data_IF_444170094471
#
_entry.id   IF_444170094471
#
_cell.length_a   1.000
_cell.length_b   1.000
_cell.length_c   1.000
_cell.angle_alpha   90.00
_cell.angle_beta   90.00
_cell.angle_gamma   90.00
#
_symmetry.space_group_name_H-M   'P 1'
#
loop_
_entity.id
_entity.type
_entity.pdbx_description
1 polymer ?
#
# COMPACT_ATOMS: atom_id res chain seq x y z
N UNK A 1 3.69 4.71 -28.31
CA UNK A 1 3.33 5.33 -26.49
C UNK A 1 3.77 3.93 -25.72
N UNK A 2 3.14 3.37 -25.34
CA UNK A 2 3.74 1.92 -24.48
C UNK A 2 4.91 1.61 -24.44
N UNK A 3 5.44 1.40 -25.27
CA UNK A 3 6.89 0.57 -25.37
C UNK A 3 7.88 2.24 -25.33
N UNK A 4 7.68 3.22 -25.75
CA UNK A 4 8.41 4.34 -25.92
C UNK A 4 8.50 4.92 -23.91
N UNK A 5 7.33 4.68 -23.69
CA UNK A 5 7.31 5.01 -21.88
C UNK A 5 7.89 3.62 -21.14
N UNK A 6 8.23 2.45 -21.35
CA UNK A 6 8.89 1.59 -21.03
C UNK A 6 10.23 2.17 -21.30
N UNK A 7 10.76 2.35 -22.48
CA UNK A 7 12.13 2.97 -22.93
C UNK A 7 12.49 3.75 -21.56
N UNK A 8 11.85 5.09 -21.82
CA UNK A 8 11.56 6.32 -20.65
C UNK A 8 12.34 5.78 -19.14
N UNK A 9 11.26 4.88 -18.97
CA UNK A 9 11.47 4.49 -17.45
C UNK A 9 12.58 3.68 -17.25
N UNK A 10 13.78 2.50 -18.11
CA UNK A 10 14.45 2.18 -18.13
C UNK A 10 15.67 3.12 -18.68
N UNK A 11 15.47 4.13 -19.26
CA UNK A 11 16.75 5.50 -19.75
C UNK A 11 16.76 6.38 -18.37
N UNK A 12 15.74 6.56 -17.56
CA UNK A 12 15.99 7.40 -16.44
C UNK A 12 16.16 6.50 -14.93
N UNK A 13 15.62 5.15 -15.26
CA UNK A 13 16.58 4.50 -14.43
C UNK A 13 15.31 4.92 -12.86
N UNK A 14 14.63 5.18 -12.02
CA UNK A 14 14.22 5.65 -11.07
C UNK A 14 14.50 5.12 -10.19
N UNK A 15 14.89 5.01 -9.05
CA UNK A 15 15.09 4.02 -8.21
C UNK A 15 13.23 3.75 -6.90
N UNK A 16 12.78 5.09 -6.97
CA UNK A 16 11.36 4.86 -6.18
C UNK A 16 10.48 5.37 -7.62
N UNK A 17 9.38 4.69 -7.42
CA UNK A 17 7.94 5.01 -8.18
C UNK A 17 7.03 5.14 -7.29
N UNK A 18 7.02 6.95 -7.77
CA UNK A 18 5.56 7.45 -6.68
C UNK A 18 4.37 7.66 -7.57
N UNK A 19 2.97 7.39 -7.14
CA UNK A 19 2.03 8.28 -7.57
C UNK A 19 0.89 8.08 -6.75
N UNK A 20 -0.40 8.06 -7.25
CA UNK A 20 -1.82 8.41 -6.38
C UNK A 20 -2.29 7.74 -6.83
N UNK A 21 -2.76 6.32 -6.34
CA UNK A 21 -3.28 4.87 -6.73
C UNK A 21 -3.07 4.08 -7.58
N UNK A 22 -1.69 4.46 -8.13
CA UNK A 22 -0.90 3.65 -9.00
C UNK A 22 -0.79 2.12 -8.77
N UNK A 23 -0.63 1.31 -7.93
CA UNK A 23 -1.26 -0.32 -7.77
C UNK A 23 -2.23 -0.85 -7.82
N UNK A 24 -3.57 0.08 -7.59
CA UNK A 24 -4.90 -0.32 -7.89
C UNK A 24 -5.36 -0.30 -9.32
N UNK A 25 -4.58 1.24 -10.08
CA UNK A 25 -5.33 1.17 -11.33
C UNK A 25 -4.23 1.68 -12.35
N UNK A 26 -3.24 2.25 -12.31
CA UNK A 26 -2.11 2.93 -12.92
C UNK A 26 -1.24 1.68 -13.65
N UNK A 27 -0.46 0.70 -13.11
CA UNK A 27 -0.02 -0.10 -13.16
C UNK A 27 -0.24 -1.16 -13.63
N UNK A 28 -1.93 -1.89 -12.93
CA UNK A 28 -2.64 -2.49 -13.38
C UNK A 28 -3.68 -2.70 -14.95
N UNK A 29 -3.76 -1.18 -15.31
CA UNK A 29 -4.22 -1.02 -16.64
C UNK A 29 -3.38 -0.66 -17.62
N UNK A 30 -2.30 -0.19 -17.25
CA UNK A 30 -0.86 -0.44 -18.25
C UNK A 30 -0.60 -1.91 -18.44
N UNK A 31 -0.50 -2.69 -17.52
CA UNK A 31 -0.20 -3.82 -17.79
C UNK A 31 -1.21 -4.76 -18.85
N UNK A 32 -2.49 -4.52 -18.08
CA UNK A 32 -3.42 -5.20 -19.38
C UNK A 32 -3.68 -5.04 -20.22
N UNK A 33 -3.58 -3.39 -20.73
CA UNK A 33 -3.30 -3.22 -22.13
C UNK A 33 -2.16 -3.62 -22.85
N UNK A 34 -1.41 -3.52 -22.36
CA UNK A 34 -0.61 -3.61 -22.94
C UNK A 34 -0.56 -5.58 -23.49
N UNK A 35 -1.39 -6.00 -22.93
CA UNK A 35 -2.00 -7.53 -22.99
C UNK A 35 -2.74 -7.40 -23.73
N UNK A 36 -3.69 -6.94 -23.75
CA UNK A 36 -4.74 -6.86 -24.96
C UNK A 36 -4.21 -5.86 -26.36
N UNK A 37 -2.96 -5.16 -26.48
CA UNK A 37 -2.30 -5.17 -27.53
C UNK A 37 -1.72 -6.12 -28.25
N UNK A 38 -1.29 -7.05 -27.36
CA UNK A 38 -0.55 -8.37 -27.68
C UNK A 38 0.95 -7.58 -27.54
N UNK A 39 1.58 -6.94 -27.02
CA UNK A 39 2.28 -6.61 -26.80
C UNK A 39 3.06 -6.63 -25.55
N UNK A 40 2.56 -7.27 -24.61
CA UNK A 40 3.01 -7.50 -23.19
C UNK A 40 4.23 -8.37 -22.85
N UNK A 41 4.92 -9.29 -23.85
CA UNK A 41 6.10 -9.80 -23.93
C UNK A 41 7.16 -8.40 -24.01
N UNK A 42 6.56 -7.72 -24.78
CA UNK A 42 7.87 -6.35 -25.73
C UNK A 42 7.38 -5.23 -23.98
N UNK A 43 6.49 -5.15 -23.47
CA UNK A 43 6.00 -4.14 -22.51
C UNK A 43 6.73 -4.37 -20.73
N UNK A 44 6.33 -5.28 -20.08
CA UNK A 44 6.12 -6.20 -19.09
C UNK A 44 7.73 -6.60 -18.57
N UNK A 45 8.78 -5.75 -19.52
CA UNK A 45 10.30 -5.78 -18.75
C UNK A 45 10.55 -4.26 -18.41
N UNK A 46 10.26 -4.19 -17.51
CA UNK A 46 10.76 -2.79 -16.90
C UNK A 46 11.50 -2.65 -15.77
N UNK A 47 11.53 -3.79 -15.16
CA UNK A 47 12.26 -4.38 -13.74
C UNK A 47 14.19 -3.70 -14.11
N UNK A 48 14.57 -3.41 -12.85
CA UNK A 48 16.40 -3.68 -13.05
C UNK A 48 16.79 -4.87 -13.52
N UNK A 49 16.06 -6.06 -13.38
CA UNK A 49 17.00 -7.80 -13.84
C UNK A 49 16.29 -8.03 -15.24
N UNK A 50 17.58 -7.93 -16.62
CA UNK A 50 17.56 -8.21 -17.61
C UNK A 50 16.68 -9.50 -18.08
N UNK A 51 16.16 -9.72 -18.49
CA UNK A 51 15.36 -10.88 -18.96
C UNK A 51 14.26 -11.16 -18.42
N UNK A 52 13.98 -10.12 -16.86
CA UNK A 52 12.62 -10.76 -16.27
C UNK A 52 11.51 -10.00 -16.34
N UNK A 53 10.46 -10.37 -16.78
CA UNK A 53 9.23 -10.24 -16.81
C UNK A 53 8.75 -9.87 -14.98
N UNK A 54 8.10 -8.45 -15.32
CA UNK A 54 7.12 -8.03 -13.90
C UNK A 54 5.93 -8.79 -14.16
N UNK A 55 5.71 -9.35 -12.81
CA UNK A 55 4.55 -10.22 -12.45
C UNK A 55 3.31 -9.66 -11.81
N UNK A 56 1.80 -9.81 -12.29
CA UNK A 56 0.70 -9.49 -11.58
C UNK A 56 0.46 -10.16 -10.79
N UNK A 57 0.21 -10.00 -10.12
CA UNK A 57 -0.92 -11.05 -8.90
C UNK A 57 -1.90 -10.58 -7.90
N UNK A 58 -2.82 -11.24 -7.97
CA UNK A 58 -3.74 -10.85 -6.89
C UNK A 58 -3.82 -11.25 -5.57
N UNK A 59 -3.36 -10.30 -4.47
CA UNK A 59 -3.26 -9.88 -3.19
C UNK A 59 -4.29 -9.30 -2.06
N UNK A 60 -4.52 -9.95 -1.43
CA UNK A 60 -5.56 -9.83 -0.07
C UNK A 60 -4.95 -9.29 1.07
N UNK A 61 -4.85 -7.92 1.65
CA UNK A 61 -4.29 -7.81 2.82
C UNK A 61 -5.65 -7.58 3.89
N UNK A 62 -5.83 -7.80 4.63
CA UNK A 62 -6.81 -8.39 6.30
C UNK A 62 -6.06 -7.82 7.66
N UNK A 63 -6.33 -6.83 8.01
CA UNK A 63 -6.51 -6.22 9.17
C UNK A 63 -7.65 -5.56 10.22
N UNK A 64 -7.46 -6.13 11.91
CA UNK A 64 -8.60 -5.13 12.13
C UNK A 64 -8.45 -3.67 12.49
N UNK A 65 -7.22 -2.88 11.76
CA UNK A 65 -6.59 -1.18 12.22
C UNK A 65 -7.00 -0.95 10.69
N UNK A 66 -6.97 -1.85 10.01
CA UNK A 66 -6.72 -1.20 8.35
C UNK A 66 -7.54 -1.74 7.07
N UNK A 67 -8.79 -2.38 7.50
CA UNK A 67 -9.66 -3.17 7.19
C UNK A 67 -9.09 -4.17 6.22
N UNK A 68 -9.85 -4.84 5.34
CA UNK A 68 -9.68 -5.72 4.50
C UNK A 68 -9.61 -5.34 2.81
N UNK A 69 -8.65 -5.40 2.13
CA UNK A 69 -8.65 -4.89 0.67
C UNK A 69 -8.55 -5.87 -0.17
N UNK A 70 -8.67 -6.18 -0.89
CA UNK A 70 -8.08 -6.84 -2.32
C UNK A 70 -7.15 -5.33 -2.87
N UNK A 71 -5.97 -6.08 -3.49
CA UNK A 71 -5.12 -5.10 -4.36
C UNK A 71 -4.44 -5.69 -5.32
N UNK A 72 -3.48 -5.37 -6.44
CA UNK A 72 -2.97 -6.16 -7.66
C UNK A 72 -1.55 -5.79 -6.98
N UNK A 73 -0.73 -7.22 -6.65
CA UNK A 73 0.64 -6.70 -6.15
C UNK A 73 1.30 -7.01 -7.96
N UNK A 74 1.94 -5.53 -8.16
CA UNK A 74 3.15 -5.61 -9.72
C UNK A 74 4.34 -6.06 -9.55
N UNK A 75 5.43 -6.92 -8.99
CA UNK A 75 6.17 -6.88 -8.51
C UNK A 75 7.27 -6.24 -9.70
N UNK A 76 8.06 -5.18 -9.62
CA UNK A 76 8.78 -4.34 -10.26
C UNK A 76 10.20 -4.83 -9.44
N UNK A 77 11.02 -5.82 -9.82
CA UNK A 77 12.38 -6.42 -9.44
C UNK A 77 13.53 -5.05 -9.59
N UNK A 78 14.44 -4.61 -8.36
CA UNK A 78 15.14 -3.27 -8.04
C UNK A 78 14.21 -2.00 -8.28
N UNK A 79 13.21 -2.18 -7.71
CA UNK A 79 12.50 -0.74 -7.80
C UNK A 79 11.44 -0.73 -6.89
N UNK A 80 11.58 0.28 -5.97
CA UNK A 80 10.31 0.87 -4.83
C UNK A 80 9.55 1.31 -5.31
N UNK A 81 7.96 0.86 -4.94
CA UNK A 81 6.57 1.31 -5.60
C UNK A 81 6.51 2.13 -4.34
N UNK A 82 5.91 3.10 -3.88
CA UNK A 82 5.52 3.92 -3.15
C UNK A 82 4.32 5.03 -3.18
N UNK A 83 2.95 4.15 -3.60
CA UNK A 83 1.42 5.06 -3.01
C UNK A 83 1.24 5.95 -2.57
N UNK A 84 0.95 6.95 -2.91
CA UNK A 84 0.78 7.67 -1.53
C UNK A 84 -0.67 7.61 -1.43
N UNK A 85 -1.63 7.12 -1.80
CA UNK A 85 -3.21 6.89 -1.52
C UNK A 85 -3.33 5.75 -0.52
N UNK A 86 -2.29 5.48 -0.78
CA UNK A 86 -2.13 4.03 0.46
C UNK A 86 -1.42 4.40 1.90
N UNK A 87 -0.27 5.33 1.36
CA UNK A 87 0.49 5.97 2.36
C UNK A 87 -0.34 7.05 3.18
N UNK A 88 -1.23 7.57 2.87
CA UNK A 88 -2.12 8.93 3.08
C UNK A 88 -3.14 8.14 3.99
N UNK A 89 -4.04 6.98 3.46
CA UNK A 89 -5.18 6.32 4.26
C UNK A 89 -4.35 5.80 5.41
N UNK A 90 -2.97 5.29 5.49
CA UNK A 90 -2.35 4.57 6.82
C UNK A 90 -2.22 5.42 7.77
N UNK A 91 -2.03 6.63 7.56
CA UNK A 91 -1.04 7.61 8.55
C UNK A 91 -2.04 8.89 8.36
N UNK A 92 -3.04 8.87 7.87
CA UNK A 92 -4.28 10.17 8.41
C UNK A 92 -5.88 9.66 8.45
N UNK A 93 -6.27 10.04 9.02
CA UNK A 93 -7.96 9.87 8.83
C UNK A 93 -8.31 11.44 8.64
N UNK A 94 -9.00 11.30 7.25
CA UNK A 94 -9.80 12.22 6.57
C UNK A 94 -10.94 11.79 6.12
N UNK A 95 -11.84 12.47 5.59
CA UNK A 95 -12.97 12.46 5.24
C UNK A 95 -12.88 12.37 3.68
N UNK A 96 -12.33 12.56 2.71
CA UNK A 96 -12.16 12.14 1.18
C UNK A 96 -10.89 11.82 0.95
N UNK A 97 -10.33 10.49 0.50
CA UNK A 97 -9.00 9.97 0.17
C UNK A 97 -8.51 10.83 -1.77
N UNK A 98 -9.51 11.58 -2.51
CA UNK A 98 -9.45 11.73 -3.90
C UNK A 98 -8.23 12.50 -3.84
N UNK A 99 -7.85 12.61 -4.81
CA UNK A 99 -6.14 13.31 -4.99
C UNK A 99 -6.75 15.22 -4.72
N UNK A 100 -7.80 15.32 -5.38
CA UNK A 100 -8.23 16.62 -5.36
C UNK A 100 -8.63 16.68 -3.45
N UNK A 101 -9.16 16.39 -2.59
CA UNK A 101 -9.31 16.82 -1.13
C UNK A 101 -8.34 16.75 -0.61
N UNK A 102 -7.24 15.63 -1.37
CA UNK A 102 -6.35 16.00 -0.07
C UNK A 102 -4.96 16.46 -0.70
N UNK A 103 -5.21 17.30 -1.42
CA UNK A 103 -3.92 18.38 -2.36
C UNK A 103 -4.84 19.85 -1.39
N UNK A 104 -6.40 20.01 -1.58
CA UNK A 104 -6.80 21.19 -0.71
C UNK A 104 -6.22 21.21 0.45
N UNK A 105 -6.69 19.95 1.12
CA UNK A 105 -5.82 19.68 2.46
C UNK A 105 -4.57 19.95 3.18
N UNK A 106 -3.82 19.08 2.13
CA UNK A 106 -2.08 19.57 2.55
C UNK A 106 -1.43 20.64 1.91
N UNK A 107 -1.72 21.07 0.69
CA UNK A 107 -1.24 22.02 -0.25
C UNK A 107 -1.89 23.74 -0.37
N UNK A 108 -3.61 23.46 -0.08
CA UNK A 108 -4.13 24.37 -0.18
C UNK A 108 -4.50 24.95 -1.39
N UNK A 109 -4.16 23.54 -2.79
CA UNK A 109 -4.43 23.83 -4.03
C UNK A 109 -5.60 23.01 -4.24
N UNK A 110 -6.32 23.13 -5.67
CA UNK A 110 -7.61 22.33 -6.11
C UNK A 110 -6.79 21.99 -7.53
N UNK A 111 -7.19 21.07 -8.01
CA UNK A 111 -7.00 20.81 -9.32
C UNK A 111 -8.04 20.96 -10.27
N UNK A 112 -7.85 21.61 -11.48
CA UNK A 112 -8.84 22.02 -12.44
C UNK A 112 -9.75 20.89 -12.70
N UNK A 113 -10.79 21.14 -12.54
CA UNK A 113 -11.82 19.84 -12.90
C UNK A 113 -12.13 19.31 -14.18
N UNK A 114 -11.96 18.32 -14.77
CA UNK A 114 -12.14 17.62 -16.11
C UNK A 114 -12.88 16.60 -15.75
N UNK A 115 -14.09 16.51 -16.11
CA UNK A 115 -14.81 15.38 -15.49
C UNK A 115 -14.51 14.25 -16.84
N UNK A 116 -14.42 12.98 -16.03
CA UNK A 116 -14.11 12.15 -16.97
C UNK A 116 -14.84 11.97 -18.31
N UNK A 117 -16.19 12.00 -18.40
CA UNK A 117 -16.68 11.67 -19.92
C UNK A 117 -16.29 13.14 -20.45
N UNK A 118 -15.84 13.95 -20.34
CA UNK A 118 -14.53 15.14 -21.40
C UNK A 118 -13.89 14.84 -21.55
N UNK A 119 -13.30 13.68 -21.04
CA UNK A 119 -11.43 12.88 -21.66
C UNK A 119 -11.49 12.64 -23.21
N UNK A 120 -12.89 11.78 -23.25
CA UNK A 120 -12.90 11.09 -24.91
C UNK A 120 -13.07 12.54 -26.52
N UNK A 121 -13.83 13.24 -25.43
CA UNK A 121 -13.74 14.51 -26.48
C UNK A 121 -12.88 15.52 -26.97
N UNK A 122 -12.21 15.79 -25.65
CA UNK A 122 -10.76 16.41 -25.39
C UNK A 122 -9.68 15.66 -26.35
N UNK A 123 -9.67 14.59 -26.25
CA UNK A 123 -8.55 13.99 -27.06
C UNK A 123 -8.94 13.98 -28.33
N UNK A 124 -10.43 13.63 -28.57
CA UNK A 124 -10.70 13.60 -30.19
C UNK A 124 -10.59 15.02 -31.17
N UNK A 125 -10.56 15.94 -30.41
CA UNK A 125 -10.94 17.74 -30.64
C UNK A 125 -9.31 18.10 -31.55
N UNK A 126 -9.22 19.14 -31.17
CA UNK A 126 -7.81 19.84 -32.14
C UNK A 126 -6.77 19.89 -30.95
N UNK A 127 -5.25 20.44 -31.22
CA UNK A 127 -4.20 20.65 -30.46
C UNK A 127 -4.30 20.93 -29.29
N UNK A 128 -5.16 22.09 -29.64
CA UNK A 128 -5.43 22.72 -27.91
C UNK A 128 -5.91 22.22 -27.05
N UNK A 129 -7.17 21.68 -27.50
CA UNK A 129 -7.83 20.33 -26.13
C UNK A 129 -6.99 19.71 -25.91
N UNK A 130 -6.45 19.16 -26.65
CA UNK A 130 -4.85 18.34 -26.38
C UNK A 130 -3.95 18.62 -25.01
N UNK A 131 -3.71 19.68 -25.64
CA UNK A 131 -2.73 20.38 -24.81
C UNK A 131 -3.15 20.87 -23.40
N UNK A 132 -4.54 21.04 -23.29
CA UNK A 132 -4.93 21.13 -21.81
C UNK A 132 -5.25 19.94 -21.48
N UNK A 133 -5.73 18.88 -21.60
CA UNK A 133 -5.40 17.30 -21.71
C UNK A 133 -4.45 17.06 -20.42
N UNK A 134 -3.31 17.37 -21.80
CA UNK A 134 -1.47 17.53 -21.12
C UNK A 134 -1.40 17.92 -20.31
N UNK A 135 -2.12 19.21 -19.78
CA UNK A 135 -1.44 20.00 -18.66
C UNK A 135 -2.31 19.64 -17.58
N UNK A 136 -3.48 19.45 -17.75
CA UNK A 136 -4.18 18.75 -16.70
C UNK A 136 -3.34 17.29 -16.01
N UNK A 137 -2.97 16.44 -16.74
CA UNK A 137 -2.14 14.86 -17.02
C UNK A 137 -1.21 15.45 -15.81
N UNK A 138 -0.41 16.04 -16.30
CA UNK A 138 1.24 16.48 -16.23
C UNK A 138 0.75 17.21 -14.45
N UNK A 139 -0.42 18.03 -14.52
CA UNK A 139 -0.43 18.54 -12.54
C UNK A 139 -1.03 17.47 -11.81
N UNK A 140 -1.98 16.55 -12.37
CA UNK A 140 -1.68 15.37 -11.27
C UNK A 140 -0.65 14.36 -11.30
N UNK A 141 -0.01 14.33 -12.11
CA UNK A 141 1.63 13.79 -12.27
C UNK A 141 2.41 14.26 -10.66
N UNK A 142 2.55 15.56 -10.72
CA UNK A 142 2.98 16.47 -10.08
C UNK A 142 2.91 16.78 -8.78
N UNK A 143 1.12 16.75 -8.11
CA UNK A 143 0.63 17.20 -6.79
C UNK A 143 1.30 15.92 -5.99
N UNK A 144 1.83 14.56 -6.52
CA UNK A 144 2.34 13.37 -5.64
C UNK A 144 3.53 13.42 -5.43
N UNK A 145 4.35 13.95 -6.34
CA UNK A 145 5.74 14.53 -5.88
C UNK A 145 5.65 15.65 -4.33
N UNK A 146 4.79 16.21 -4.60
CA UNK A 146 4.70 18.08 -3.48
C UNK A 146 4.05 16.98 -2.49
N UNK A 147 3.11 16.26 -2.64
CA UNK A 147 2.41 15.42 -1.06
C UNK A 147 3.56 14.76 -0.60
N UNK A 148 3.77 14.15 -1.35
CA UNK A 148 5.69 13.15 -0.75
C UNK A 148 6.28 13.87 -0.26
N UNK A 149 6.90 14.90 -1.00
CA UNK A 149 7.57 16.02 -0.27
C UNK A 149 7.33 16.92 1.22
N UNK A 150 6.27 17.48 0.82
CA UNK A 150 5.59 18.25 2.55
C UNK A 150 5.40 16.75 3.42
N UNK A 151 4.95 16.43 3.09
CA UNK A 151 4.65 15.44 3.88
C UNK A 151 5.92 14.18 4.62
N UNK A 152 7.08 14.64 3.81
CA UNK A 152 8.32 13.85 4.29
C UNK A 152 8.00 12.30 4.20
N UNK A 153 7.35 12.05 3.27
CA UNK A 153 7.01 10.53 3.08
C UNK A 153 8.44 9.78 3.57
N UNK A 154 9.84 10.20 2.64
CA UNK A 154 10.98 9.63 2.20
C UNK A 154 11.69 9.47 3.52
N UNK A 155 11.81 10.16 4.52
CA UNK A 155 12.55 10.23 5.63
C UNK A 155 11.83 9.78 6.50
N UNK A 156 10.93 9.87 6.65
CA UNK A 156 9.65 8.81 7.88
C UNK A 156 9.47 7.45 7.88
N UNK A 157 9.57 7.13 6.12
CA UNK A 157 9.43 6.16 5.83
C UNK A 157 10.97 5.42 6.12
N UNK A 158 12.38 5.94 5.91
CA UNK A 158 13.66 5.28 5.85
C UNK A 158 14.27 4.96 7.26
N UNK A 159 13.61 6.50 8.21
CA UNK A 159 13.53 5.84 9.43
C UNK A 159 13.15 4.92 10.32
N UNK A 160 12.07 4.74 10.17
CA UNK A 160 11.02 3.73 10.05
C UNK A 160 11.53 1.97 9.51
N UNK A 161 12.17 2.22 8.42
CA UNK A 161 12.89 0.94 8.21
C UNK A 161 13.97 0.38 9.20
N UNK A 162 14.88 2.30 9.11
CA UNK A 162 16.40 1.83 9.64
C UNK A 162 15.70 1.50 11.47
N UNK A 163 14.52 1.83 12.06
CA UNK A 163 14.74 1.51 13.91
C UNK A 163 14.33 0.21 13.66
N UNK A 164 13.26 -0.57 12.29
CA UNK A 164 12.60 -1.77 13.12
C UNK A 164 13.51 -2.54 11.94
N UNK A 165 14.05 -2.43 11.07
CA UNK A 165 15.34 -3.07 10.36
C UNK A 165 14.35 -4.01 9.03
N UNK A 166 13.23 -3.44 9.05
CA UNK A 166 12.06 -4.28 8.09
C UNK A 166 12.65 -3.36 6.35
N UNK A 167 12.13 -3.89 5.01
CA UNK A 167 12.39 -3.57 3.94
C UNK A 167 11.65 -2.13 4.01
N UNK A 168 11.98 -1.16 3.27
CA UNK A 168 10.83 -0.60 2.73
C UNK A 168 9.48 -0.29 1.91
N UNK A 169 9.42 -1.45 1.15
CA UNK A 169 8.63 -1.86 0.42
C UNK A 169 7.60 -2.94 1.45
N UNK A 170 8.20 -3.54 2.66
CA UNK A 170 7.07 -3.89 3.89
C UNK A 170 6.43 -2.88 4.53
N UNK A 171 6.22 -1.33 4.82
CA UNK A 171 5.81 -0.41 5.32
C UNK A 171 4.76 -0.41 4.69
N UNK A 172 4.23 -0.67 3.45
CA UNK A 172 3.18 -0.15 2.69
C UNK A 172 2.48 -1.50 2.71
N UNK A 173 3.34 -2.45 2.06
CA UNK A 173 2.46 -3.91 1.85
C UNK A 173 1.93 -4.89 2.92
N UNK A 174 2.81 -4.71 5.04
CA UNK A 174 2.66 -5.48 5.42
C UNK A 174 2.12 -4.84 6.59
N UNK A 175 1.35 -5.54 7.86
CA UNK A 175 1.29 -5.39 8.84
C UNK A 175 2.40 -4.67 10.28
N UNK A 176 1.65 -4.45 10.97
CA UNK A 176 3.19 -4.08 12.66
C UNK A 176 3.47 -5.52 13.02
N UNK A 177 3.41 -6.66 13.31
CA UNK A 177 3.98 -7.68 13.51
C UNK A 177 4.83 -7.88 12.90
N UNK A 178 5.34 -7.94 11.72
CA UNK A 178 6.94 -8.35 11.21
C UNK A 178 7.54 -7.15 11.55
N UNK A 179 6.99 -5.88 12.13
CA UNK A 179 8.03 -5.15 12.68
C UNK A 179 8.85 -5.86 14.02
N UNK A 180 8.13 -5.91 14.84
CA UNK A 180 8.38 -6.68 16.10
C UNK A 180 9.09 -7.46 15.78
N UNK A 181 8.44 -8.53 14.74
CA UNK A 181 9.01 -9.87 14.77
C UNK A 181 10.41 -9.63 13.93
N UNK A 182 11.28 -8.63 13.70
CA UNK A 182 12.08 -8.80 13.15
C UNK A 182 13.07 -8.11 13.80
N UNK A 183 12.67 -7.01 14.97
CA UNK A 183 13.60 -6.57 16.57
C UNK A 183 13.48 -7.74 16.93
N UNK A 184 12.29 -8.36 17.56
CA UNK A 184 12.44 -10.20 18.00
C UNK A 184 14.00 -10.96 17.65
N UNK A 185 13.56 -10.79 16.60
CA UNK A 185 15.13 -11.98 16.15
C UNK A 185 16.32 -11.34 15.84
N UNK A 186 16.33 -9.87 15.90
CA UNK A 186 17.88 -9.35 16.30
C UNK A 186 18.17 -9.48 17.28
N UNK A 187 17.49 -9.24 18.38
CA UNK A 187 17.54 -8.84 19.88
C UNK A 187 17.83 -11.07 20.23
N UNK A 188 17.25 -11.58 19.60
CA UNK A 188 17.08 -12.95 20.06
C UNK A 188 18.48 -13.63 19.49
N UNK A 189 18.91 -13.13 18.41
CA UNK A 189 20.19 -13.41 17.73
C UNK A 189 21.19 -13.25 19.00
N UNK A 190 21.27 -12.11 19.36
CA UNK A 190 22.30 -11.58 19.81
C UNK A 190 22.58 -12.13 21.10
N UNK A 191 21.51 -12.71 21.69
CA UNK A 191 21.51 -13.80 22.88
C UNK A 191 21.76 -14.62 23.20
N UNK A 192 21.91 -15.24 21.63
CA UNK A 192 21.80 -16.72 21.45
C UNK A 192 20.67 -17.49 21.59
N UNK A 193 19.56 -16.90 21.77
CA UNK A 193 18.50 -17.65 21.42
C UNK A 193 17.41 -18.21 20.49
N UNK A 194 17.11 -18.53 20.35
CA UNK A 194 16.06 -19.50 19.24
C UNK A 194 14.36 -19.32 19.37
N UNK A 195 13.33 -18.67 18.49
CA UNK A 195 12.27 -18.60 18.48
C UNK A 195 11.39 -19.85 18.17
N UNK A 196 10.69 -20.15 18.94
CA UNK A 196 10.01 -21.38 18.36
C UNK A 196 8.80 -20.93 17.78
N UNK A 197 8.96 -22.23 16.34
CA UNK A 197 7.66 -21.95 15.89
C UNK A 197 6.52 -22.98 16.58
N UNK A 198 5.15 -22.07 17.18
CA UNK A 198 4.46 -22.53 17.66
C UNK A 198 3.19 -22.51 16.41
N UNK A 199 2.63 -23.45 15.97
CA UNK A 199 1.54 -23.65 14.99
C UNK A 199 -0.05 -23.08 15.62
N UNK A 200 -0.65 -21.79 15.35
CA UNK A 200 -1.67 -21.30 15.73
C UNK A 200 -2.41 -22.61 15.08
N UNK A 201 -3.73 -22.99 15.75
CA UNK A 201 -4.96 -24.06 15.05
C UNK A 201 -5.44 -23.33 14.25
N UNK A 202 -6.16 -23.42 13.54
CA UNK A 202 -7.20 -22.86 12.67
C UNK A 202 -8.32 -22.74 13.50
N UNK A 203 -9.37 -21.96 13.62
CA UNK A 203 -10.48 -21.03 13.69
C UNK A 203 -11.31 -22.26 13.38
N UNK A 204 -11.99 -23.02 14.54
CA UNK A 204 -13.35 -24.20 14.06
C UNK A 204 -14.41 -23.11 13.69
N UNK A 205 -14.56 -22.57 12.74
CA UNK A 205 -15.91 -22.03 12.38
C UNK A 205 -15.88 -21.88 10.78
N UNK A 206 -14.94 -21.63 10.01
CA UNK A 206 -15.14 -21.80 8.64
C UNK A 206 -15.75 -22.99 7.69
N UNK A 207 -16.93 -22.53 6.78
CA UNK A 207 -17.52 -23.59 6.13
C UNK A 207 -16.32 -24.39 5.43
N UNK A 208 -15.80 -25.52 5.76
CA UNK A 208 -15.03 -26.23 5.00
C UNK A 208 -14.29 -26.79 5.39
N UNK A 209 -14.15 -28.29 5.44
CA UNK A 209 -12.97 -29.12 5.89
C UNK A 209 -12.46 -29.23 7.15
N UNK A 210 -12.25 -30.39 8.16
CA UNK A 210 -12.54 -32.08 7.34
C UNK A 210 -11.65 -32.49 8.91
N UNK A 211 -12.10 -33.78 8.70
CA UNK A 211 -11.80 -34.35 10.16
C UNK A 211 -9.92 -34.86 9.91
N UNK A 212 -9.24 -34.67 11.08
CA UNK A 212 -8.18 -35.05 10.89
C UNK A 212 -7.43 -34.76 12.06
N UNK A 213 -7.61 -35.80 13.08
CA UNK A 213 -6.15 -36.77 14.31
C UNK A 213 -6.08 -35.61 14.99
N UNK A 214 -6.68 -35.87 16.31
CA UNK A 214 -6.17 -35.41 17.59
C UNK A 214 -5.20 -36.17 17.62
N UNK A 215 -4.39 -34.53 17.94
CA UNK A 215 -2.66 -34.68 18.89
C UNK A 215 -2.93 -34.30 20.40
N UNK A 216 -2.81 -34.93 21.18
CA UNK A 216 -2.98 -34.37 22.72
C UNK A 216 -2.30 -32.52 22.60
N UNK A 217 -3.23 -32.26 23.80
CA UNK A 217 -2.77 -30.43 23.90
C UNK A 217 -1.69 -30.66 24.26
N UNK A 218 -1.25 -30.25 24.38
CA UNK A 218 0.70 -29.09 24.70
C UNK A 218 -0.16 -28.32 26.27
N UNK A 219 -0.13 -29.03 27.46
CA UNK A 219 -0.58 -28.30 28.81
C UNK A 219 0.05 -27.03 28.73
N UNK A 220 -0.93 -25.31 28.55
CA UNK A 220 0.06 -24.52 29.06
C UNK A 220 0.48 -23.77 27.72
N UNK A 221 -0.36 -23.50 26.37
CA UNK A 221 0.11 -22.71 25.09
C UNK A 221 -1.32 -22.57 25.60
N UNK A 222 -1.11 -21.11 25.50
CA UNK A 222 -2.12 -20.21 24.69
C UNK A 222 -2.93 -20.69 23.57
N UNK A 223 -4.17 -21.27 23.35
CA UNK A 223 -5.06 -20.81 22.31
C UNK A 223 -5.29 -20.00 21.53
N UNK A 224 -4.01 -20.38 20.40
CA UNK A 224 -4.07 -18.87 19.54
C UNK A 224 -5.27 -18.62 18.60
N UNK A 225 -6.53 -19.05 18.83
CA UNK A 225 -7.71 -18.45 18.15
C UNK A 225 -9.23 -18.51 18.83
N UNK A 226 -9.03 -18.97 19.77
CA UNK A 226 -10.48 -19.30 20.62
C UNK A 226 -9.89 -17.90 22.09
N UNK A 227 -9.96 -17.04 21.34
CA UNK A 227 -9.58 -15.80 22.37
C UNK A 227 -10.51 -15.51 23.00
N UNK A 228 -11.20 -16.26 24.57
CA UNK A 228 -11.77 -14.61 25.44
C UNK A 228 -11.01 -13.77 25.46
N UNK A 229 -11.33 -12.64 25.05
CA UNK A 229 -10.76 -11.25 24.95
C UNK A 229 -10.28 -11.06 26.88
N UNK A 230 -9.03 -10.71 26.48
CA UNK A 230 -8.29 -10.86 28.37
C UNK A 230 -9.23 -9.42 28.72
N UNK A 231 -9.36 -9.52 30.03
CA UNK A 231 -9.29 -8.05 30.61
C UNK A 231 -8.65 -6.83 30.02
N UNK A 232 -9.31 -5.61 29.65
CA UNK A 232 -8.50 -4.80 29.47
C UNK A 232 -8.24 -3.68 30.23
N UNK A 233 -8.23 -2.13 29.55
CA UNK A 233 -8.13 -1.56 30.40
C UNK A 233 -9.35 -0.87 31.35
N UNK A 234 -9.18 -0.24 32.84
CA UNK A 234 -10.68 0.14 33.41
C UNK A 234 -11.00 1.53 32.67
N UNK A 235 -12.17 1.59 32.82
CA UNK A 235 -12.72 2.76 32.56
C UNK A 235 -13.55 3.15 33.75
N UNK A 236 -13.39 4.50 34.00
CA UNK A 236 -13.92 5.45 35.23
C UNK A 236 -15.24 5.28 34.66
N UNK A 237 -16.05 5.52 36.15
CA UNK A 237 -17.48 5.72 35.80
C UNK A 237 -17.91 7.86 36.10
N UNK A 238 -18.33 7.94 34.69
CA UNK A 238 -18.01 9.58 34.65
C UNK A 238 -19.30 9.92 35.18
N UNK A 239 -18.80 10.91 35.58
CA UNK A 239 -19.76 12.37 36.20
C UNK A 239 -20.51 12.65 34.83
N UNK A 240 -21.70 12.21 34.61
CA UNK A 240 -22.23 12.88 33.57
C UNK A 240 -23.16 14.21 33.46
N UNK A 241 -22.71 15.04 33.26
CA UNK A 241 -23.15 16.44 33.67
C UNK A 241 -22.55 17.57 32.51
N UNK A 242 -23.89 18.68 32.72
CA UNK A 242 -23.03 19.86 32.42
C UNK A 242 -22.68 21.04 33.23
N UNK A 243 -20.91 21.23 33.36
CA UNK A 243 -20.33 21.38 34.15
C UNK A 243 -20.05 22.93 34.13
N UNK A 244 -20.73 24.05 34.85
CA UNK A 244 -20.29 25.40 35.05
C UNK A 244 -19.42 25.66 35.46
N UNK A 245 -18.09 25.70 35.06
CA UNK A 245 -16.81 26.18 35.87
C UNK A 245 -17.32 27.72 35.66
N UNK A 246 -17.88 28.59 36.96
CA UNK A 246 -17.54 30.48 36.91
C UNK A 246 -16.36 29.98 37.82
#
# INVERSE_FOLDING_TARGET
>A
MLLRWRDLLIESDPDIIIGYNIINFDLPYLYERADALKIGNKFQIWGRVRGSHTRMREAQFSSKAYGTHDYKDITIEGRVQFDLMTAIQRDHKLSSYSLNSVSAHFLGEQKEDVHHSAIADLQAGNEETRRRLAVYCLKDAYLPQRLFDKLMYLYNYVEMSRVTGVPLSYLLTRGQSIKVFSQLLRKARAKGFVIPNIKVLPRAGGPGGGAGRECEPVTGAPNGGDGVGYEGATVLEPKIGFYDLL
#
